data_IF_198991424001
#
_entry.id   IF_198991424001
#
_cell.length_a   1.000
_cell.length_b   1.000
_cell.length_c   1.000
_cell.angle_alpha   90.00
_cell.angle_beta   90.00
_cell.angle_gamma   90.00
#
_symmetry.space_group_name_H-M   'P 1'
#
loop_
_entity.id
_entity.type
_entity.pdbx_description
1 polymer ?
#
# COMPACT_ATOMS: atom_id res chain seq x y z
N UNK A 1 3.13 18.99 13.65
CA UNK A 1 4.58 18.51 13.87
C UNK A 1 4.09 17.13 12.91
N UNK A 2 4.83 16.44 12.08
CA UNK A 2 4.87 15.32 11.75
C UNK A 2 5.28 14.70 12.87
N UNK A 3 4.01 13.61 12.84
CA UNK A 3 4.06 12.45 14.22
C UNK A 3 5.06 11.51 14.01
N UNK A 4 6.24 10.95 15.39
CA UNK A 4 7.06 10.35 15.30
C UNK A 4 7.01 9.39 14.30
N UNK A 5 7.45 8.67 13.60
CA UNK A 5 7.51 7.28 12.76
C UNK A 5 7.84 6.73 13.24
N UNK A 6 6.89 5.84 13.77
CA UNK A 6 6.91 4.36 14.43
C UNK A 6 7.19 2.99 13.77
N UNK A 7 8.56 3.06 13.98
CA UNK A 7 8.92 1.64 13.58
C UNK A 7 8.81 0.57 14.62
N UNK A 8 8.34 -0.75 13.74
CA UNK A 8 8.57 -2.21 14.83
C UNK A 8 9.61 -2.05 15.65
N UNK A 9 9.62 -2.51 17.03
CA UNK A 9 10.23 -3.10 17.74
C UNK A 9 10.87 -4.24 17.27
N UNK A 10 11.82 -4.93 18.00
CA UNK A 10 12.65 -6.02 17.57
C UNK A 10 11.50 -7.31 17.50
N UNK A 11 10.88 -7.31 18.78
CA UNK A 11 9.81 -8.56 19.01
C UNK A 11 8.78 -8.36 18.14
N UNK A 12 7.89 -7.37 17.82
CA UNK A 12 6.81 -7.25 16.41
C UNK A 12 7.76 -7.80 15.34
N UNK A 13 8.95 -7.40 14.84
CA UNK A 13 9.95 -8.37 13.85
C UNK A 13 10.06 -9.63 13.77
N UNK A 14 10.37 -10.08 15.28
CA UNK A 14 10.21 -11.24 15.10
C UNK A 14 9.20 -12.00 14.97
N UNK A 15 8.10 -11.46 15.16
CA UNK A 15 6.52 -12.02 15.58
C UNK A 15 6.11 -12.05 13.67
N UNK A 16 6.52 -11.12 13.24
CA UNK A 16 6.33 -10.96 11.80
C UNK A 16 7.11 -11.85 11.20
N UNK A 17 8.35 -12.52 11.35
CA UNK A 17 9.64 -13.32 10.94
C UNK A 17 8.32 -14.76 10.92
N UNK A 18 8.59 -15.04 11.92
CA UNK A 18 7.04 -16.34 12.60
C UNK A 18 5.98 -16.36 11.63
N UNK A 19 5.14 -15.34 11.95
CA UNK A 19 4.40 -15.64 10.96
C UNK A 19 4.46 -15.59 8.92
N UNK A 20 5.65 -15.00 8.53
CA UNK A 20 5.69 -15.36 7.28
C UNK A 20 5.99 -16.66 7.20
N UNK A 21 6.61 -17.53 8.31
CA UNK A 21 6.95 -19.09 8.29
C UNK A 21 5.65 -20.02 8.14
N UNK A 22 4.47 -19.87 8.96
CA UNK A 22 3.62 -20.04 9.41
C UNK A 22 2.65 -20.30 8.32
N UNK A 23 2.33 -18.94 7.53
CA UNK A 23 1.67 -18.78 6.52
C UNK A 23 2.34 -20.06 5.23
N UNK A 24 3.39 -20.66 5.09
CA UNK A 24 4.47 -21.16 3.84
C UNK A 24 4.51 -22.34 4.71
N UNK A 25 3.74 -23.24 5.60
CA UNK A 25 3.39 -24.24 5.75
C UNK A 25 2.41 -24.95 4.33
N UNK A 26 2.45 -26.49 4.78
CA UNK A 26 1.19 -27.17 3.90
C UNK A 26 -0.14 -27.19 4.92
N UNK A 27 -0.92 -26.65 4.16
CA UNK A 27 -2.39 -26.44 4.01
C UNK A 27 -2.93 -27.39 5.15
N UNK A 28 -2.37 -28.66 5.29
CA UNK A 28 -2.98 -29.70 6.49
C UNK A 28 -2.62 -28.89 7.36
N UNK A 29 -1.21 -28.86 7.71
CA UNK A 29 -1.10 -28.48 9.11
C UNK A 29 -1.62 -26.82 9.18
N UNK A 30 -1.49 -25.76 7.77
CA UNK A 30 -1.94 -24.49 8.96
C UNK A 30 -3.76 -24.78 9.28
N UNK A 31 -4.13 -25.60 9.03
CA UNK A 31 -6.00 -26.24 9.36
C UNK A 31 -5.40 -26.39 10.68
N UNK A 32 -4.75 -27.65 11.15
CA UNK A 32 -4.11 -28.10 12.24
C UNK A 32 -4.35 -26.96 13.05
N UNK A 33 -3.43 -26.08 12.71
CA UNK A 33 -2.69 -24.88 13.66
C UNK A 33 -3.85 -23.56 13.37
N UNK A 34 -4.97 -23.79 13.02
CA UNK A 34 -5.96 -22.36 12.84
C UNK A 34 -6.78 -23.36 14.26
N UNK A 35 -6.45 -24.51 14.65
CA UNK A 35 -7.47 -24.84 15.73
C UNK A 35 -9.08 -24.89 14.97
N UNK A 36 -9.47 -24.77 13.60
CA UNK A 36 -10.61 -25.31 13.16
C UNK A 36 -11.09 -26.12 12.35
N UNK A 37 -11.64 -26.56 11.88
CA UNK A 37 -12.17 -27.07 10.42
C UNK A 37 -11.96 -26.27 9.53
N UNK A 38 -11.34 -26.45 8.06
CA UNK A 38 -11.70 -25.64 6.94
C UNK A 38 -12.94 -24.56 6.74
N UNK A 39 -12.85 -23.49 7.01
CA UNK A 39 -13.82 -22.41 6.83
C UNK A 39 -14.92 -22.58 5.45
N UNK A 40 -15.79 -23.05 5.46
CA UNK A 40 -16.48 -22.75 3.96
C UNK A 40 -17.61 -22.04 4.44
N UNK A 41 -17.83 -21.20 3.03
CA UNK A 41 -19.26 -20.10 3.27
C UNK A 41 -19.66 -20.06 1.52
N UNK A 42 -20.72 -20.23 1.44
CA UNK A 42 -21.30 -20.24 0.36
C UNK A 42 -20.86 -21.30 -0.98
N UNK A 43 -20.26 -22.23 -0.24
CA UNK A 43 -19.49 -23.41 -1.04
C UNK A 43 -18.04 -22.66 -1.72
N UNK A 44 -17.90 -21.59 -0.94
CA UNK A 44 -16.14 -21.48 -0.98
C UNK A 44 -15.33 -21.93 -0.01
N UNK A 45 -14.15 -22.07 0.27
CA UNK A 45 -13.52 -22.42 1.42
C UNK A 45 -12.02 -21.24 0.98
N UNK A 46 -12.44 -21.02 2.49
CA UNK A 46 -11.17 -19.66 2.90
C UNK A 46 -10.00 -20.63 2.24
N UNK A 47 -8.82 -19.80 2.20
CA UNK A 47 -7.39 -19.86 1.99
C UNK A 47 -6.78 -20.31 3.18
N UNK A 48 -6.35 -21.34 3.48
CA UNK A 48 -6.25 -22.03 4.66
C UNK A 48 -4.75 -21.17 4.97
N UNK A 49 -3.95 -20.18 4.57
CA UNK A 49 -2.95 -19.15 5.38
C UNK A 49 -3.61 -18.31 5.72
N UNK A 50 -4.77 -17.66 4.94
CA UNK A 50 -5.55 -16.58 5.85
C UNK A 50 -6.80 -17.00 6.85
N UNK A 51 -6.79 -18.21 7.02
CA UNK A 51 -7.80 -19.25 7.96
C UNK A 51 -6.53 -18.95 9.25
N UNK A 52 -5.60 -19.21 8.90
CA UNK A 52 -4.48 -19.11 10.06
C UNK A 52 -4.53 -18.19 10.62
N UNK A 53 -4.10 -16.90 9.48
CA UNK A 53 -3.68 -16.09 10.06
C UNK A 53 -4.98 -14.60 11.14
N UNK A 54 -6.51 -15.14 10.57
CA UNK A 54 -7.50 -14.82 11.61
C UNK A 54 -7.42 -15.68 12.61
N UNK A 55 -7.47 -16.95 12.58
CA UNK A 55 -7.02 -17.83 14.04
C UNK A 55 -5.60 -16.84 15.20
N UNK A 56 -4.93 -16.34 14.46
CA UNK A 56 -3.71 -15.62 15.32
C UNK A 56 -3.84 -14.51 15.37
N UNK A 57 -5.08 -13.30 15.15
CA UNK A 57 -5.10 -12.38 15.22
C UNK A 57 -5.96 -11.97 16.41
N UNK A 58 -5.86 -11.39 17.42
CA UNK A 58 -6.15 -10.92 18.94
C UNK A 58 -7.74 -10.77 18.61
N UNK A 59 -8.77 -11.07 19.42
CA UNK A 59 -10.52 -11.12 19.35
C UNK A 59 -10.54 -9.65 19.71
N UNK A 60 -11.30 -8.93 18.96
CA UNK A 60 -11.68 -7.53 19.51
C UNK A 60 -10.51 -6.75 19.32
N UNK A 61 -9.92 -6.57 17.87
CA UNK A 61 -9.65 -5.00 17.20
C UNK A 61 -10.17 -4.39 16.32
N UNK A 62 -11.21 -3.86 15.92
CA UNK A 62 -11.02 -2.96 14.82
C UNK A 62 -10.46 -2.02 14.43
N UNK A 63 -10.09 -1.60 13.03
CA UNK A 63 -8.93 -1.16 12.21
C UNK A 63 -8.95 0.65 12.63
N UNK A 64 -10.12 1.01 13.98
CA UNK A 64 -10.36 2.62 13.90
C UNK A 64 -10.84 2.57 15.36
N UNK A 65 -10.68 1.71 16.30
CA UNK A 65 -11.13 1.63 17.68
C UNK A 65 -10.60 2.71 18.52
N UNK A 66 -9.04 3.20 18.04
CA UNK A 66 -8.33 3.67 19.02
C UNK A 66 -8.06 4.79 18.74
N UNK A 67 -8.69 5.91 18.10
CA UNK A 67 -8.36 6.91 17.80
C UNK A 67 -7.25 7.33 16.10
N UNK A 68 -7.18 8.24 15.81
CA UNK A 68 -6.60 8.20 14.18
C UNK A 68 -5.30 8.16 14.28
N UNK A 69 -4.32 8.97 15.07
CA UNK A 69 -3.09 9.13 15.42
C UNK A 69 -2.70 7.36 15.71
N UNK A 70 -3.54 6.70 16.72
CA UNK A 70 -2.79 5.62 17.25
C UNK A 70 -3.55 4.26 16.20
N UNK A 71 -4.50 4.69 15.10
CA UNK A 71 -4.81 3.81 14.29
C UNK A 71 -3.98 3.77 13.44
N UNK A 72 -3.32 4.96 12.79
CA UNK A 72 -2.23 5.45 11.64
C UNK A 72 -0.66 4.93 12.14
N UNK A 73 -0.35 5.24 13.36
CA UNK A 73 0.90 3.96 13.56
C UNK A 73 0.66 2.48 13.84
N UNK A 74 -0.41 1.97 14.68
CA UNK A 74 -0.83 0.57 14.49
C UNK A 74 -0.50 0.23 13.20
N UNK A 75 -1.46 0.37 12.03
CA UNK A 75 -1.29 0.10 10.78
C UNK A 75 -0.34 -0.16 9.94
N UNK A 76 0.44 1.35 10.41
CA UNK A 76 2.48 1.63 10.27
C UNK A 76 2.91 0.48 10.78
N UNK A 77 2.95 -0.04 12.00
CA UNK A 77 3.54 -1.22 13.07
C UNK A 77 3.05 -2.41 12.52
N UNK A 78 1.59 -2.43 12.12
CA UNK A 78 1.37 -3.94 11.35
C UNK A 78 2.19 -4.59 10.35
N UNK A 79 2.24 -3.67 9.45
CA UNK A 79 2.46 -3.86 8.31
C UNK A 79 4.23 -4.30 8.19
N UNK A 80 4.64 -2.93 8.77
CA UNK A 80 6.35 -2.95 8.57
C UNK A 80 6.91 -3.80 9.64
N UNK A 81 5.77 -4.58 9.98
CA UNK A 81 6.42 -5.95 11.27
C UNK A 81 6.47 -6.90 10.50
N UNK A 82 5.05 -7.57 9.58
CA UNK A 82 5.25 -8.74 8.77
C UNK A 82 5.89 -8.83 6.98
N UNK A 83 6.53 -7.26 7.02
CA UNK A 83 7.04 -6.63 5.95
C UNK A 83 8.41 -7.79 6.11
N UNK A 84 8.84 -8.55 4.67
CA UNK A 84 10.18 -9.15 4.39
C UNK A 84 11.30 -8.68 3.83
N UNK A 85 12.22 -9.20 3.23
CA UNK A 85 12.74 -8.19 2.65
C UNK A 85 12.37 -7.79 1.88
N UNK A 86 12.62 -6.34 1.34
CA UNK A 86 12.09 -5.52 0.71
C UNK A 86 12.14 -5.95 -1.15
N UNK A 87 11.60 -6.09 -1.94
CA UNK A 87 11.69 -6.95 -3.07
C UNK A 87 12.76 -5.63 -3.85
N UNK A 88 13.48 -6.01 -4.66
CA UNK A 88 14.85 -5.13 -5.18
C UNK A 88 14.30 -5.09 -6.62
N UNK A 89 14.39 -3.59 -6.98
CA UNK A 89 13.91 -2.83 -8.05
C UNK A 89 14.96 -1.87 -8.14
N UNK A 90 15.31 -1.16 -9.54
CA UNK A 90 16.57 -1.07 -10.30
C UNK A 90 16.67 0.74 -9.09
N UNK A 91 15.65 1.30 -9.15
CA UNK A 91 16.01 2.29 -8.01
C UNK A 91 14.68 2.93 -7.08
N UNK A 92 14.76 3.46 -6.03
CA UNK A 92 13.96 3.99 -5.42
C UNK A 92 14.02 5.52 -4.98
N UNK A 93 12.88 6.39 -5.45
CA UNK A 93 13.66 8.06 -5.36
C UNK A 93 12.60 8.60 -4.09
N UNK A 94 12.30 9.19 -3.31
CA UNK A 94 11.36 10.44 -2.77
C UNK A 94 11.65 11.61 -3.54
N UNK A 95 10.29 12.14 -3.89
CA UNK A 95 10.09 13.45 -4.32
C UNK A 95 8.81 14.33 -3.85
N UNK A 96 9.33 15.46 -4.02
CA UNK A 96 7.77 16.43 -4.14
C UNK A 96 7.50 16.81 -5.32
N UNK A 97 6.17 16.27 -5.26
CA UNK A 97 5.35 16.91 -6.58
C UNK A 97 4.65 18.13 -6.61
N UNK A 98 4.00 18.95 -7.70
CA UNK A 98 2.99 19.58 -6.93
C UNK A 98 1.60 19.55 -7.15
N UNK A 99 1.46 19.98 -6.01
CA UNK A 99 -0.26 19.50 -5.93
C UNK A 99 -1.17 20.70 -5.90
N UNK A 100 -2.81 20.00 -5.88
CA UNK A 100 -3.53 21.08 -5.70
C UNK A 100 -3.57 21.84 -4.73
N UNK A 101 -3.58 21.80 -3.73
CA UNK A 101 -3.13 22.59 -2.50
C UNK A 101 -1.27 23.07 -2.02
N UNK A 102 -0.60 23.37 -2.54
CA UNK A 102 0.49 23.00 -2.20
C UNK A 102 1.59 21.66 -3.02
N UNK A 103 2.43 21.12 -2.54
CA UNK A 103 3.37 19.98 -2.82
C UNK A 103 3.25 18.92 -1.79
N UNK A 104 2.87 17.93 -2.29
CA UNK A 104 2.47 16.13 -2.02
C UNK A 104 4.00 15.70 -2.68
N UNK A 105 4.24 14.60 -0.84
CA UNK A 105 5.41 14.04 -0.86
C UNK A 105 4.96 12.40 -2.13
N UNK A 106 6.20 12.08 -2.81
CA UNK A 106 5.72 10.97 -3.22
C UNK A 106 7.02 10.10 -3.47
N UNK A 107 7.02 9.09 -4.06
CA UNK A 107 7.91 7.98 -4.01
C UNK A 107 7.76 7.35 -5.30
N UNK A 108 9.32 7.25 -6.46
CA UNK A 108 9.29 6.92 -7.67
C UNK A 108 9.64 5.78 -7.58
N UNK A 109 9.42 4.05 -8.16
CA UNK A 109 10.14 3.14 -8.19
C UNK A 109 10.46 2.99 -9.52
N UNK A 110 11.95 2.80 -9.97
CA UNK A 110 12.02 2.30 -11.50
C UNK A 110 12.18 0.64 -11.67
N UNK A 111 11.32 0.52 -12.62
CA UNK A 111 11.97 -1.15 -12.98
C UNK A 111 13.04 -1.64 -13.52
N UNK A 112 13.61 -2.81 -13.93
CA UNK A 112 14.90 -3.04 -13.93
C UNK A 112 14.73 -3.26 -15.28
N UNK A 113 13.95 -3.17 -16.50
CA UNK A 113 14.14 -2.74 -17.85
C UNK A 113 13.41 -1.03 -17.91
N UNK A 114 13.68 0.25 -17.29
CA UNK A 114 12.87 1.43 -17.18
C UNK A 114 12.64 2.24 -18.71
N UNK A 115 13.70 1.63 -19.77
CA UNK A 115 13.43 1.98 -21.05
C UNK A 115 11.85 2.17 -21.86
N UNK A 116 11.43 3.40 -21.85
CA UNK A 116 9.79 3.71 -22.29
C UNK A 116 9.12 2.63 -21.49
N UNK A 117 9.71 1.85 -20.18
CA UNK A 117 8.45 1.37 -19.42
C UNK A 117 7.16 2.53 -19.37
N UNK A 118 5.77 1.88 -19.35
CA UNK A 118 4.80 2.68 -18.31
C UNK A 118 5.20 3.25 -17.30
N UNK A 119 3.78 3.99 -16.51
CA UNK A 119 4.24 4.78 -15.07
C UNK A 119 2.37 4.30 -14.34
N UNK A 120 2.79 3.58 -13.67
CA UNK A 120 1.76 3.88 -12.78
C UNK A 120 1.70 4.91 -11.70
N UNK A 121 0.72 5.89 -11.84
CA UNK A 121 0.80 6.57 -10.42
C UNK A 121 -0.25 5.80 -9.59
N UNK A 122 0.14 5.66 -8.42
CA UNK A 122 -0.28 4.82 -7.01
C UNK A 122 -0.93 5.54 -5.94
N UNK A 123 -2.28 5.40 -5.74
CA UNK A 123 -2.40 5.45 -4.58
C UNK A 123 -3.16 4.53 -3.60
N UNK A 124 -2.07 4.72 -2.30
CA UNK A 124 -2.46 3.96 -0.97
C UNK A 124 -4.00 3.63 -0.84
N UNK A 125 -4.41 2.48 0.02
CA UNK A 125 -5.54 2.44 0.75
C UNK A 125 -5.01 2.51 2.11
N UNK A 126 -6.42 2.76 2.81
CA UNK A 126 -7.02 3.40 4.24
C UNK A 126 -7.54 4.01 4.87
N UNK A 127 -8.79 4.18 3.89
CA UNK A 127 -10.07 4.75 4.11
C UNK A 127 -10.02 6.05 4.38
N UNK A 128 -8.69 6.61 3.60
CA UNK A 128 -8.57 8.10 3.23
C UNK A 128 -8.07 8.72 4.67
N UNK A 129 -8.10 7.61 5.69
CA UNK A 129 -7.11 8.24 7.19
C UNK A 129 -6.40 7.52 7.46
N UNK A 130 -5.89 6.40 7.07
CA UNK A 130 -4.33 5.62 7.33
C UNK A 130 -3.75 5.26 5.83
N UNK A 131 -2.76 4.74 6.40
CA UNK A 131 -1.81 4.44 5.41
C UNK A 131 -0.81 5.70 4.91
N UNK A 132 0.40 5.39 4.18
CA UNK A 132 1.07 6.16 3.84
C UNK A 132 1.87 5.49 2.81
N UNK A 133 3.42 6.56 2.20
CA UNK A 133 3.93 5.52 1.24
C UNK A 133 5.19 4.55 1.72
N UNK A 134 5.10 4.06 3.04
CA UNK A 134 6.17 3.18 3.48
C UNK A 134 5.04 2.29 4.13
N UNK A 135 3.85 2.55 4.74
CA UNK A 135 2.99 1.50 4.19
C UNK A 135 2.60 -0.15 3.43
N UNK A 136 2.97 0.83 1.86
CA UNK A 136 2.55 0.50 0.57
C UNK A 136 4.14 0.05 -0.27
N UNK A 137 4.83 0.18 0.25
CA UNK A 137 6.15 0.46 -0.45
C UNK A 137 6.71 -1.00 -0.78
N UNK A 138 6.44 -1.88 -0.08
CA UNK A 138 6.52 -3.68 -0.72
C UNK A 138 5.65 -3.79 -2.11
N UNK A 139 4.52 -3.26 -1.58
CA UNK A 139 3.61 -3.03 -2.80
C UNK A 139 4.07 -2.59 -3.69
N UNK A 140 4.31 -1.41 -4.12
CA UNK A 140 4.62 -0.58 -5.00
C UNK A 140 5.93 -0.91 -5.95
N UNK A 141 6.76 -1.75 -4.78
CA UNK A 141 7.84 -2.51 -5.05
C UNK A 141 7.44 -3.73 -5.99
N UNK A 142 6.70 -4.35 -5.35
CA UNK A 142 6.49 -5.87 -6.39
C UNK A 142 5.37 -5.25 -7.82
N UNK A 143 4.38 -4.37 -7.96
CA UNK A 143 4.05 -3.80 -9.08
C UNK A 143 4.87 -3.40 -10.07
N UNK A 144 5.98 -2.56 -9.78
CA UNK A 144 7.28 -1.93 -10.24
C UNK A 144 7.34 -3.47 -10.84
N UNK A 145 8.08 -3.81 -10.45
CA UNK A 145 9.19 -5.27 -10.50
C UNK A 145 8.53 -6.23 -11.60
N UNK A 146 7.33 -6.76 -11.00
CA UNK A 146 6.38 -7.78 -12.13
C UNK A 146 5.80 -7.59 -12.77
N UNK A 147 5.16 -6.25 -12.98
CA UNK A 147 4.77 -5.69 -14.05
C UNK A 147 5.03 -4.88 -14.84
N UNK A 148 6.66 -4.78 -14.73
CA UNK A 148 8.00 -3.94 -15.68
C UNK A 148 7.26 -2.52 -15.97
N UNK A 149 6.99 -1.83 -15.02
CA UNK A 149 6.70 -0.31 -14.85
C UNK A 149 6.76 0.54 -14.05
N UNK A 150 7.25 1.72 -14.32
CA UNK A 150 6.99 2.93 -13.10
C UNK A 150 6.32 2.65 -12.04
N UNK A 151 6.34 3.30 -11.02
CA UNK A 151 5.73 3.29 -9.98
C UNK A 151 5.60 4.76 -9.36
N UNK A 152 4.57 5.77 -9.19
CA UNK A 152 4.59 6.95 -8.75
C UNK A 152 3.53 6.74 -7.57
N UNK A 153 4.12 6.52 -6.38
CA UNK A 153 3.20 6.55 -5.27
C UNK A 153 3.12 7.92 -4.42
N UNK A 154 2.10 8.10 -4.19
CA UNK A 154 1.75 9.66 -3.91
C UNK A 154 0.91 9.62 -2.29
N UNK A 155 1.64 10.05 -1.36
CA UNK A 155 1.04 11.05 -0.16
C UNK A 155 0.32 11.86 0.19
N UNK A 156 -1.20 11.35 -0.85
CA UNK A 156 -2.52 12.18 -1.06
C UNK A 156 -2.95 12.84 0.88
N UNK A 157 -3.18 14.03 1.20
CA UNK A 157 -4.44 14.70 2.34
C UNK A 157 -4.60 13.69 2.76
N UNK A 158 -4.94 13.68 3.80
CA UNK A 158 -5.79 12.72 4.91
C UNK A 158 -6.68 13.32 5.50
N UNK A 159 -7.95 12.24 6.00
CA UNK A 159 -8.85 13.05 6.79
C UNK A 159 -8.52 12.76 7.81
N UNK A 160 -8.77 13.10 9.45
CA UNK A 160 -9.92 14.10 9.32
C UNK A 160 -9.51 15.26 9.12
N UNK A 161 -8.43 15.62 9.10
CA UNK A 161 -7.48 16.92 8.97
C UNK A 161 -7.36 17.36 7.52
N UNK A 162 -7.94 16.86 6.68
CA UNK A 162 -7.98 16.88 4.89
C UNK A 162 -9.57 16.01 4.82
N UNK A 163 -10.81 16.81 5.23
CA UNK A 163 -11.59 15.93 4.90
C UNK A 163 -11.98 15.98 3.46
N UNK A 164 -12.97 15.38 2.78
CA UNK A 164 -13.75 15.23 1.13
C UNK A 164 -13.89 16.66 0.67
N UNK A 165 -13.46 16.83 0.29
CA UNK A 165 -12.58 16.61 -1.71
C UNK A 165 -10.91 16.58 -1.50
N UNK A 166 -10.61 16.92 -0.60
CA UNK A 166 -9.12 17.25 -0.37
C UNK A 166 -8.49 15.68 -0.72
N UNK A 167 -8.44 14.66 -0.48
CA UNK A 167 -8.09 13.74 -1.24
C UNK A 167 -7.84 13.25 -2.66
N UNK A 168 -9.23 13.64 -3.36
CA UNK A 168 -9.17 13.69 -4.34
C UNK A 168 -8.90 14.63 -4.93
N UNK A 169 -8.43 15.89 -5.01
CA UNK A 169 -7.94 17.02 -5.58
C UNK A 169 -6.51 16.47 -6.04
N UNK A 170 -6.02 16.24 -4.72
CA UNK A 170 -4.92 15.53 -4.61
C UNK A 170 -4.79 14.47 -5.73
N UNK A 171 -5.49 12.89 -5.49
CA UNK A 171 -5.10 12.84 -6.28
C UNK A 171 -5.31 13.23 -8.20
N UNK A 172 -6.11 13.63 -8.38
CA UNK A 172 -6.38 14.63 -9.68
C UNK A 172 -4.53 15.14 -10.21
N UNK A 173 -4.64 16.14 -9.14
CA UNK A 173 -3.33 16.88 -9.55
C UNK A 173 -2.24 15.87 -9.76
N UNK A 174 -1.69 14.97 -8.80
CA UNK A 174 -1.01 13.70 -9.06
C UNK A 174 -0.97 12.89 -10.55
N UNK A 175 -1.68 12.78 -10.73
CA UNK A 175 -2.09 12.10 -12.05
C UNK A 175 -1.59 12.86 -12.97
N UNK A 176 -2.02 14.09 -13.04
CA UNK A 176 -2.00 15.34 -14.06
C UNK A 176 -0.51 15.57 -14.14
N UNK A 177 -0.01 15.37 -13.03
CA UNK A 177 1.89 15.86 -12.58
C UNK A 177 2.33 14.58 -13.38
N UNK A 178 2.10 12.89 -12.72
CA UNK A 178 2.77 11.89 -13.15
C UNK A 178 2.47 12.01 -14.99
N UNK A 179 1.22 12.43 -15.74
CA UNK A 179 1.10 12.60 -16.93
C UNK A 179 2.20 13.23 -17.74
N UNK A 180 2.25 14.87 -17.35
CA UNK A 180 3.19 15.98 -18.17
C UNK A 180 4.65 15.60 -17.81
N UNK A 181 4.99 14.81 -16.69
CA UNK A 181 6.42 14.07 -15.76
C UNK A 181 6.44 13.01 -16.31
N UNK A 182 6.27 12.34 -17.29
CA UNK A 182 6.36 10.75 -17.19
C UNK A 182 7.66 10.83 -17.96
N UNK A 183 8.24 11.25 -18.91
CA UNK A 183 9.48 11.04 -19.93
C UNK A 183 10.75 11.62 -18.78
N UNK A 184 10.59 12.54 -17.56
CA UNK A 184 11.22 13.19 -16.87
C UNK A 184 11.47 12.27 -15.76
N UNK A 185 10.86 11.04 -15.58
CA UNK A 185 10.61 9.83 -14.53
C UNK A 185 11.47 8.60 -15.31
N UNK A 186 11.70 8.94 -16.75
CA UNK A 186 11.83 7.57 -18.00
C UNK A 186 10.80 6.84 -18.10
N UNK A 187 9.76 7.22 -18.01
CA UNK A 187 8.52 6.77 -18.42
C UNK A 187 8.15 6.81 -20.03
N UNK A 188 7.14 5.83 -20.48
CA UNK A 188 6.76 6.31 -21.73
C UNK A 188 5.69 7.57 -21.36
N UNK A 189 5.59 8.70 -22.10
CA UNK A 189 4.28 9.40 -21.49
C UNK A 189 3.04 8.56 -22.65
N UNK A 190 2.90 8.12 -23.30
CA UNK A 190 1.99 7.85 -23.99
C UNK A 190 1.32 6.94 -23.06
N UNK A 191 1.72 6.34 -22.20
CA UNK A 191 1.55 5.22 -21.28
C UNK A 191 1.56 5.34 -19.47
N UNK A 192 0.74 6.30 -19.68
CA UNK A 192 -0.08 6.78 -17.77
C UNK A 192 -0.78 5.79 -17.72
N UNK A 193 -0.96 4.95 -16.74
CA UNK A 193 -1.57 5.20 -15.93
C UNK A 193 -2.13 5.02 -14.15
N UNK A 194 -3.37 4.69 -13.55
CA UNK A 194 -3.73 5.10 -12.25
C UNK A 194 -4.03 3.82 -11.95
N UNK A 195 -3.82 3.50 -10.67
CA UNK A 195 -4.29 2.35 -9.66
C UNK A 195 -3.72 2.69 -8.56
N UNK A 196 -4.44 1.67 -7.29
CA UNK A 196 -4.45 1.46 -5.93
C UNK A 196 -5.68 0.45 -5.28
N UNK A 197 -4.93 0.29 -4.20
CA UNK A 197 -6.11 -0.17 -3.32
C UNK A 197 -7.50 0.43 -2.25
N UNK A 198 -8.50 -0.45 -2.05
CA UNK A 198 -9.46 -0.09 -1.33
C UNK A 198 -9.42 1.25 -1.76
N UNK A 199 -9.68 2.55 -0.72
CA UNK A 199 -9.80 3.93 -0.80
C UNK A 199 -9.05 4.38 -2.00
N UNK A 200 -7.86 3.80 -2.41
CA UNK A 200 -7.04 4.34 -3.45
C UNK A 200 -7.26 3.72 -4.56
N UNK A 201 -8.33 2.94 -4.49
CA UNK A 201 -8.70 2.12 -6.18
C UNK A 201 -10.31 3.31 -6.33
N UNK A 202 -10.72 3.53 -5.18
CA UNK A 202 -11.87 4.66 -5.16
C UNK A 202 -11.34 6.16 -5.73
N UNK A 203 -10.08 6.35 -5.52
CA UNK A 203 -9.30 7.53 -6.37
C UNK A 203 -9.22 7.29 -7.47
N UNK A 204 -8.82 6.12 -8.04
CA UNK A 204 -8.21 5.70 -8.93
C UNK A 204 -9.01 5.37 -10.09
N UNK A 205 -10.65 5.25 -9.63
CA UNK A 205 -11.47 4.81 -10.39
C UNK A 205 -12.23 6.44 -10.76
N UNK A 206 -12.53 7.31 -9.65
CA UNK A 206 -13.07 8.31 -10.17
C UNK A 206 -11.92 9.24 -10.73
N UNK A 207 -10.29 9.41 -10.49
CA UNK A 207 -9.79 9.92 -11.37
C UNK A 207 -9.81 9.31 -12.81
N UNK A 208 -9.87 8.44 -13.36
CA UNK A 208 -10.35 7.81 -14.05
C UNK A 208 -11.43 8.27 -15.29
N UNK A 209 -12.62 8.91 -14.55
CA UNK A 209 -13.42 9.96 -14.95
C UNK A 209 -13.64 10.67 -15.21
N UNK A 210 -12.47 11.98 -14.56
CA UNK A 210 -12.65 12.83 -14.81
C UNK A 210 -10.80 13.35 -15.52
N UNK A 211 -10.50 13.11 -16.29
CA UNK A 211 -8.88 12.94 -16.47
C UNK A 211 -8.67 12.12 -17.70
#
# INVERSE_FOLDING_TARGET
MPEPRTEPTFIERLRGVLARRLVRLPNGLQILLSGQPPIEVDGQTLDTATQLLLALRPARQGLMDSGVAESRARLRREVLSIRGALTPVSAVRDLTIDGRAGPLAARHYVPDAPERAPLLVFYHGGGFVIGDLDTHDETCRLLCRHAGQHVLSVAYRLAPEHPFPAPLDDAVAAFQWGAAHAAELGADPARVSVGGDSAGATLSAVVSLLT
#
